data_IF_770816032164
#
_entry.id   IF_770816032164
#
_cell.length_a   1.000
_cell.length_b   1.000
_cell.length_c   1.000
_cell.angle_alpha   90.00
_cell.angle_beta   90.00
_cell.angle_gamma   90.00
#
_symmetry.space_group_name_H-M   'P 1'
#
loop_
_entity.id
_entity.type
_entity.pdbx_description
1 polymer ?
#
# COMPACT_ATOMS: atom_id res chain seq x y z
N UNK A 1 -21.87 -25.40 6.79
CA UNK A 1 -22.06 -24.08 6.29
C UNK A 1 -21.67 -23.22 7.45
N UNK A 2 -20.92 -21.76 7.33
CA UNK A 2 -20.19 -21.32 8.36
C UNK A 2 -20.96 -19.94 8.98
N UNK A 3 -21.25 -19.44 10.17
CA UNK A 3 -21.53 -18.04 10.49
C UNK A 3 -20.86 -16.96 10.51
N UNK A 4 -21.00 -15.82 9.08
CA UNK A 4 -20.16 -15.11 9.09
C UNK A 4 -20.91 -13.42 9.12
N UNK A 5 -20.25 -12.69 9.74
CA UNK A 5 -20.63 -11.16 9.84
C UNK A 5 -20.00 -10.45 8.99
N UNK A 6 -20.27 -9.40 8.04
CA UNK A 6 -19.53 -8.45 7.37
C UNK A 6 -20.57 -7.31 7.24
N UNK A 7 -20.34 -6.24 7.63
CA UNK A 7 -20.51 -4.92 7.82
C UNK A 7 -21.74 -4.79 8.94
N UNK A 8 -21.30 -5.79 9.80
CA UNK A 8 -22.58 -6.01 10.42
C UNK A 8 -24.23 -6.58 9.94
N UNK A 9 -23.91 -7.30 9.02
CA UNK A 9 -24.62 -8.30 7.85
C UNK A 9 -24.63 -9.61 8.57
N UNK A 10 -25.16 -10.27 8.96
CA UNK A 10 -24.65 -11.70 8.84
C UNK A 10 -25.32 -12.57 7.85
N UNK A 11 -24.55 -13.29 7.16
CA UNK A 11 -24.70 -14.65 6.50
C UNK A 11 -24.14 -15.87 6.71
N UNK A 12 -24.76 -16.53 6.29
CA UNK A 12 -24.55 -18.61 6.24
C UNK A 12 -23.71 -18.65 4.84
N UNK A 13 -22.08 -18.54 4.93
CA UNK A 13 -21.47 -18.54 3.64
C UNK A 13 -20.71 -20.65 3.72
N UNK A 14 -20.63 -20.92 2.29
CA UNK A 14 -20.13 -22.02 2.60
C UNK A 14 -18.86 -22.50 2.75
N UNK A 15 -18.75 -23.43 3.26
CA UNK A 15 -17.62 -23.62 3.80
C UNK A 15 -16.57 -23.70 3.13
N UNK A 16 -15.03 -23.36 3.69
CA UNK A 16 -13.99 -22.77 2.13
C UNK A 16 -14.10 -21.53 1.43
N UNK A 17 -15.45 -20.85 1.44
CA UNK A 17 -15.98 -19.73 0.66
C UNK A 17 -14.55 -18.53 1.31
N UNK A 18 -14.26 -17.56 0.09
CA UNK A 18 -13.43 -16.96 0.47
C UNK A 18 -14.23 -15.35 1.64
N UNK A 19 -13.77 -14.51 1.88
CA UNK A 19 -14.80 -13.51 2.06
C UNK A 19 -15.19 -12.25 1.19
N UNK A 20 -14.16 -12.74 -0.09
CA UNK A 20 -14.58 -11.97 -0.86
C UNK A 20 -16.03 -12.23 -1.61
N UNK A 21 -16.30 -13.46 -1.87
CA UNK A 21 -17.25 -14.22 -2.11
C UNK A 21 -18.67 -14.27 -1.03
N UNK A 22 -18.40 -14.37 0.25
CA UNK A 22 -19.17 -14.01 1.10
C UNK A 22 -19.59 -12.64 1.05
N UNK A 23 -18.64 -11.59 0.96
CA UNK A 23 -19.30 -10.14 0.52
C UNK A 23 -19.54 -9.94 -0.59
N UNK A 24 -19.67 -10.88 -1.70
CA UNK A 24 -20.61 -10.65 -2.78
C UNK A 24 -22.25 -10.94 -2.33
N UNK A 25 -21.73 -11.93 -2.03
CA UNK A 25 -23.43 -12.43 -1.74
C UNK A 25 -24.32 -11.55 -0.96
N UNK A 26 -23.77 -10.91 0.21
CA UNK A 26 -24.38 -9.17 1.04
C UNK A 26 -24.34 -8.33 -0.23
N UNK A 27 -23.94 -8.16 -1.42
CA UNK A 27 -24.44 -6.99 -2.52
C UNK A 27 -22.85 -5.81 -1.70
N UNK A 28 -22.28 -6.25 -1.17
CA UNK A 28 -21.25 -5.80 -0.31
C UNK A 28 -19.65 -5.69 -1.51
N UNK A 29 -19.68 -4.53 -2.29
CA UNK A 29 -18.76 -4.47 -3.27
C UNK A 29 -17.14 -4.14 -2.42
N UNK A 30 -16.13 -5.37 -2.72
CA UNK A 30 -14.61 -5.18 -2.48
C UNK A 30 -13.83 -4.93 -3.39
N UNK A 31 -13.22 -3.81 -3.49
CA UNK A 31 -12.08 -3.78 -5.18
C UNK A 31 -11.50 -4.65 -4.63
N UNK A 32 -10.95 -4.59 -6.22
CA UNK A 32 -10.21 -6.43 -6.39
C UNK A 32 -9.55 -5.59 -7.83
N UNK A 33 -8.36 -6.01 -8.28
CA UNK A 33 -7.62 -5.72 -9.41
C UNK A 33 -7.06 -6.91 -10.34
N UNK A 34 -6.57 -7.56 -9.57
CA UNK A 34 -5.78 -9.01 -9.86
C UNK A 34 -6.36 -10.55 -9.88
N UNK A 35 -8.09 -9.77 -9.28
CA UNK A 35 -8.81 -11.11 -9.18
C UNK A 35 -9.96 -11.18 -10.47
N UNK A 36 -10.03 -12.89 -10.94
CA UNK A 36 -10.45 -13.16 -12.04
C UNK A 36 -11.23 -14.23 -11.42
N UNK A 37 -12.91 -14.04 -11.16
CA UNK A 37 -13.70 -15.34 -11.10
C UNK A 37 -13.21 -16.57 -11.73
N UNK A 38 -13.37 -17.16 -11.20
CA UNK A 38 -12.69 -18.87 -11.53
C UNK A 38 -11.03 -19.27 -11.70
N UNK A 39 -10.39 -18.37 -11.61
CA UNK A 39 -8.57 -18.18 -11.54
C UNK A 39 -8.75 -17.99 -10.18
N UNK A 40 -7.86 -19.03 -9.89
CA UNK A 40 -6.78 -19.16 -8.65
C UNK A 40 -6.57 -17.88 -7.82
N UNK A 41 -7.47 -17.88 -6.60
CA UNK A 41 -7.00 -16.15 -6.03
C UNK A 41 -5.29 -15.61 -6.18
N UNK A 42 -5.39 -14.65 -6.94
CA UNK A 42 -4.19 -13.82 -6.95
C UNK A 42 -3.60 -13.07 -5.99
N UNK A 43 -4.07 -12.62 -4.82
CA UNK A 43 -3.32 -12.13 -3.56
C UNK A 43 -2.62 -11.10 -4.16
N UNK A 44 -2.08 -10.96 -5.26
CA UNK A 44 -1.08 -9.73 -5.42
C UNK A 44 -1.21 -8.79 -5.19
N UNK A 45 -2.13 -8.36 -6.03
CA UNK A 45 -2.44 -6.76 -6.08
C UNK A 45 -2.94 -5.92 -4.48
N UNK A 46 -3.07 -6.99 -3.71
CA UNK A 46 -3.52 -6.55 -1.89
C UNK A 46 -4.48 -5.23 -2.35
N UNK A 47 -5.27 -5.11 -3.18
CA UNK A 47 -6.27 -3.88 -2.88
C UNK A 47 -7.90 -4.30 -2.05
N UNK A 48 -7.89 -5.52 -2.21
CA UNK A 48 -9.39 -5.82 -1.60
C UNK A 48 -8.80 -6.83 0.09
N UNK A 49 -8.11 -6.14 0.48
CA UNK A 49 -7.74 -5.90 2.02
C UNK A 49 -8.86 -5.31 2.66
N UNK A 50 -9.66 -6.10 3.94
CA UNK A 50 -10.23 -5.98 4.72
C UNK A 50 -9.36 -6.13 6.47
N UNK A 51 -10.40 -5.84 7.36
CA UNK A 51 -9.96 -6.02 8.91
C UNK A 51 -11.00 -6.94 9.13
N UNK A 52 -10.38 -8.11 10.03
CA UNK A 52 -10.96 -9.25 10.42
C UNK A 52 -11.03 -9.00 12.04
N UNK A 53 -12.07 -9.25 12.82
CA UNK A 53 -11.55 -9.07 14.60
C UNK A 53 -11.03 -10.29 14.89
N UNK A 54 -10.08 -9.31 16.20
CA UNK A 54 -8.80 -10.60 16.57
C UNK A 54 -7.54 -10.63 15.78
N UNK A 55 -7.71 -10.22 14.55
CA UNK A 55 -6.43 -10.27 13.23
C UNK A 55 -5.60 -9.33 13.49
N UNK A 56 -5.00 -9.40 14.04
CA UNK A 56 -4.27 -7.64 14.22
C UNK A 56 -3.78 -6.82 12.21
N UNK A 57 -3.49 -7.85 11.12
CA UNK A 57 -2.91 -7.20 10.03
C UNK A 57 -4.65 -7.19 9.32
N UNK A 58 -4.64 -6.36 8.55
CA UNK A 58 -5.25 -6.71 7.16
C UNK A 58 -5.12 -7.71 6.39
N UNK A 59 -6.07 -8.67 5.94
CA UNK A 59 -6.17 -9.65 4.88
C UNK A 59 -6.88 -9.79 3.77
N UNK A 60 -6.11 -10.37 2.67
CA UNK A 60 -6.94 -10.18 1.69
C UNK A 60 -7.85 -10.99 1.49
N UNK A 61 -8.91 -10.26 0.92
CA UNK A 61 -10.42 -10.98 0.91
C UNK A 61 -10.83 -12.07 0.28
N UNK A 62 -9.79 -12.05 -1.39
CA UNK A 62 -9.87 -12.90 -1.92
C UNK A 62 -9.49 -14.25 -2.24
N UNK A 63 -8.48 -14.29 -1.02
CA UNK A 63 -7.62 -15.67 -0.80
C UNK A 63 -7.77 -16.14 0.90
N UNK A 64 -8.55 -15.17 1.71
CA UNK A 64 -8.59 -15.76 3.02
C UNK A 64 -9.98 -16.17 3.09
N UNK A 65 -9.65 -17.92 3.46
CA UNK A 65 -11.09 -18.34 4.06
C UNK A 65 -12.27 -17.64 5.19
N UNK A 66 -13.45 -17.96 4.95
CA UNK A 66 -14.22 -17.65 6.13
C UNK A 66 -14.31 -18.60 7.22
N UNK A 67 -14.46 -18.42 8.57
CA UNK A 67 -14.69 -19.02 9.83
C UNK A 67 -15.48 -18.79 10.09
N UNK A 68 -15.67 -19.55 11.28
CA UNK A 68 -17.04 -19.50 12.34
C UNK A 68 -16.61 -18.68 13.15
N UNK A 69 -18.05 -17.68 12.98
CA UNK A 69 -18.10 -16.45 14.06
C UNK A 69 -17.47 -15.21 13.45
N UNK A 70 -16.91 -15.24 12.43
CA UNK A 70 -15.95 -14.10 11.70
C UNK A 70 -16.68 -12.57 11.69
N UNK A 71 -15.87 -12.14 11.95
CA UNK A 71 -16.33 -10.63 11.80
C UNK A 71 -15.53 -10.21 10.69
N UNK A 72 -15.72 -9.47 10.05
CA UNK A 72 -15.77 -8.46 8.84
C UNK A 72 -15.77 -7.21 8.94
N UNK A 73 -14.85 -6.18 8.86
CA UNK A 73 -15.20 -4.90 8.16
C UNK A 73 -14.84 -4.46 7.00
N UNK A 74 -15.41 -4.12 5.94
CA UNK A 74 -14.86 -3.76 4.54
C UNK A 74 -14.43 -2.72 3.81
N UNK A 75 -14.66 -1.61 5.30
CA UNK A 75 -14.60 0.51 5.27
C UNK A 75 -14.13 0.52 6.45
N UNK A 76 -13.05 1.27 6.47
CA UNK A 76 -12.74 1.69 7.66
C UNK A 76 -11.00 2.22 7.57
N UNK A 77 -11.10 3.25 8.06
CA UNK A 77 -10.30 4.40 8.09
C UNK A 77 -8.40 3.70 7.45
N UNK A 78 -8.45 2.56 8.40
CA UNK A 78 -7.44 1.68 8.16
C UNK A 78 -6.87 0.87 6.88
N UNK A 79 -8.50 0.66 5.90
CA UNK A 79 -8.45 0.07 4.95
C UNK A 79 -8.50 0.86 4.23
N UNK A 80 -9.04 2.45 3.98
CA UNK A 80 -8.40 3.21 3.37
C UNK A 80 -7.42 3.89 3.17
N UNK A 81 -6.38 4.28 4.02
CA UNK A 81 -5.21 4.31 4.04
C UNK A 81 -4.27 2.89 3.48
N UNK A 82 -4.45 1.70 3.99
CA UNK A 82 -3.71 0.75 3.01
C UNK A 82 -4.10 0.85 1.58
N UNK A 83 -5.38 0.34 0.79
CA UNK A 83 -5.43 0.82 -0.34
C UNK A 83 -4.95 1.83 -1.02
N UNK A 84 -5.32 2.67 -0.43
CA UNK A 84 -4.43 4.31 -0.96
C UNK A 84 -2.96 3.83 -1.21
N UNK A 85 -2.14 3.75 -0.32
CA UNK A 85 -0.86 3.33 -0.27
C UNK A 85 -0.47 1.89 -1.23
N UNK A 86 -1.10 0.94 -1.24
CA UNK A 86 -1.39 0.15 -2.59
C UNK A 86 -1.30 0.45 -3.48
N UNK A 87 -2.14 1.53 -4.07
CA UNK A 87 -2.50 2.09 -5.04
C UNK A 87 -1.11 3.26 -5.79
N UNK A 88 -0.79 4.09 -4.65
CA UNK A 88 0.56 4.02 -4.93
C UNK A 88 1.44 4.04 -5.59
N UNK A 89 1.79 2.65 -4.38
CA UNK A 89 2.91 1.27 -5.02
C UNK A 89 2.57 1.22 -6.50
N UNK A 90 1.55 0.34 -6.80
CA UNK A 90 1.25 -0.09 -8.18
C UNK A 90 1.32 1.32 -9.15
N UNK A 91 1.11 2.68 -8.96
CA UNK A 91 1.28 3.61 -9.64
C UNK A 91 2.66 3.86 -9.70
N UNK A 92 3.38 4.09 -8.64
CA UNK A 92 5.00 4.59 -8.79
C UNK A 92 5.51 3.16 -9.48
N UNK A 93 4.84 2.26 -10.31
CA UNK A 93 6.13 0.95 -11.43
C UNK A 93 4.92 1.41 -12.72
N UNK A 94 3.92 1.64 -12.56
CA UNK A 94 2.76 1.60 -13.62
C UNK A 94 3.78 3.18 -14.70
N UNK A 95 3.56 2.02 -15.86
CA UNK A 95 4.07 3.17 -17.48
C UNK A 95 3.05 4.47 -17.31
N UNK A 96 3.30 5.52 -17.61
CA UNK A 96 2.35 6.62 -16.88
C UNK A 96 2.18 6.72 -18.87
N UNK A 97 1.76 5.96 -19.09
CA UNK A 97 1.22 6.77 -21.08
C UNK A 97 0.14 6.27 -21.10
N UNK A 98 -0.61 7.15 -20.65
CA UNK A 98 -2.49 7.19 -20.44
C UNK A 98 -2.98 7.78 -21.63
N UNK A 99 -2.24 8.53 -22.58
CA UNK A 99 -2.52 8.83 -23.56
C UNK A 99 -2.21 8.11 -25.11
N UNK A 100 -1.08 7.32 -25.06
CA UNK A 100 -1.07 6.25 -26.18
C UNK A 100 -1.75 4.85 -25.15
N UNK A 101 -2.46 4.59 -23.94
CA UNK A 101 -2.57 3.33 -23.12
C UNK A 101 -4.08 2.75 -24.32
N UNK A 102 -4.09 1.38 -24.25
CA UNK A 102 -5.30 0.96 -24.82
C UNK A 102 -6.52 0.84 -24.07
N UNK A 103 -6.28 1.07 -22.57
CA UNK A 103 -7.28 1.26 -21.87
C UNK A 103 -7.83 2.48 -21.57
N UNK A 104 -9.03 2.81 -22.74
CA UNK A 104 -9.33 3.93 -23.13
C UNK A 104 -11.05 4.32 -22.49
N UNK A 105 -10.87 4.92 -22.64
CA UNK A 105 -12.68 5.75 -22.09
C UNK A 105 -13.23 5.56 -21.13
N UNK A 106 -12.55 5.76 -19.58
CA UNK A 106 -12.88 5.55 -18.56
C UNK A 106 -13.34 3.48 -17.86
N UNK A 107 -12.90 2.93 -19.00
CA UNK A 107 -12.73 1.27 -18.44
C UNK A 107 -10.96 1.09 -17.71
N UNK A 108 -10.47 2.05 -17.40
CA UNK A 108 -9.19 1.76 -16.68
C UNK A 108 -9.74 1.67 -15.23
N UNK A 109 -9.68 0.51 -14.38
CA UNK A 109 -10.26 0.13 -12.81
C UNK A 109 -9.19 0.82 -11.94
N UNK A 110 -7.85 0.70 -12.44
CA UNK A 110 -6.65 1.33 -11.92
C UNK A 110 -7.09 2.89 -11.30
N UNK A 111 -7.38 3.36 -12.53
CA UNK A 111 -7.27 5.18 -12.66
C UNK A 111 -8.96 5.14 -11.47
N UNK A 112 -9.75 4.70 -11.84
CA UNK A 112 -11.24 4.98 -11.05
C UNK A 112 -10.90 4.41 -9.66
N UNK A 113 -10.21 3.20 -9.17
CA UNK A 113 -9.50 2.85 -7.80
C UNK A 113 -9.16 4.56 -7.25
N UNK A 114 -8.24 4.73 -7.71
CA UNK A 114 -6.89 6.13 -8.20
C UNK A 114 -7.11 6.93 -7.51
N UNK A 115 -8.53 7.15 -8.42
CA UNK A 115 -9.98 8.60 -7.81
C UNK A 115 -10.63 8.63 -6.91
N UNK A 116 -10.72 7.32 -6.76
CA UNK A 116 -11.79 7.38 -5.23
C UNK A 116 -11.18 7.10 -3.85
N UNK A 117 -10.22 6.65 -3.65
CA UNK A 117 -8.97 6.37 -3.00
C UNK A 117 -8.02 7.72 -2.84
N UNK A 118 -8.25 8.83 -3.47
CA UNK A 118 -7.45 10.17 -3.35
C UNK A 118 -5.84 9.78 -3.48
N UNK A 119 -6.03 8.96 -4.28
CA UNK A 119 -4.25 9.53 -4.66
C UNK A 119 -4.46 10.47 -5.46
N UNK A 120 -3.38 11.60 -5.40
CA UNK A 120 -3.12 12.75 -5.40
C UNK A 120 -1.77 12.86 -6.05
N UNK A 121 -1.58 13.82 -7.00
CA UNK A 121 -0.51 13.65 -7.76
C UNK A 121 0.44 12.48 -8.03
N UNK A 122 1.64 12.29 -8.30
CA UNK A 122 2.78 11.40 -8.80
C UNK A 122 3.15 10.78 -7.02
N UNK A 123 2.90 9.70 -7.19
CA UNK A 123 3.57 9.00 -5.80
C UNK A 123 5.34 9.54 -5.82
N UNK A 124 5.81 9.50 -4.35
CA UNK A 124 7.07 10.09 -4.50
C UNK A 124 8.26 9.23 -5.54
N UNK A 125 7.82 8.08 -5.38
CA UNK A 125 8.62 7.07 -6.54
C UNK A 125 8.79 7.25 -8.11
N UNK A 126 7.47 7.99 -8.59
CA UNK A 126 7.51 8.39 -9.59
C UNK A 126 7.98 10.07 -10.16
N UNK A 127 7.90 10.57 -9.64
CA UNK A 127 8.44 11.72 -9.81
C UNK A 127 10.13 12.28 -10.38
N UNK A 128 10.83 11.27 -9.84
CA UNK A 128 12.33 11.23 -9.21
C UNK A 128 12.41 10.65 -10.57
N UNK A 129 11.62 9.81 -11.21
CA UNK A 129 12.18 8.49 -12.64
C UNK A 129 11.58 9.17 -13.30
N UNK A 130 10.77 10.68 -13.76
CA UNK A 130 10.20 11.37 -14.75
C UNK A 130 11.40 12.55 -14.32
N UNK A 131 11.31 13.17 -13.63
CA UNK A 131 12.55 14.57 -13.78
C UNK A 131 13.88 13.40 -12.34
N UNK A 132 15.04 13.05 -13.31
CA UNK A 132 16.54 12.74 -12.48
C UNK A 132 16.69 13.28 -12.44
N UNK A 133 16.58 15.19 -12.46
CA UNK A 133 17.63 16.17 -11.95
C UNK A 133 17.02 16.48 -10.37
N UNK A 134 16.24 16.28 -9.80
CA UNK A 134 15.76 16.43 -8.52
C UNK A 134 15.12 15.41 -7.49
N UNK A 135 16.50 15.96 -6.48
CA UNK A 135 16.61 14.73 -5.19
C UNK A 135 15.00 15.14 -4.31
N UNK A 136 13.88 14.66 -4.11
CA UNK A 136 13.04 15.05 -3.08
C UNK A 136 13.55 16.01 -2.01
N UNK A 137 14.95 15.19 -1.10
CA UNK A 137 14.63 15.56 0.10
C UNK A 137 15.19 16.97 -0.09
N UNK A 138 15.76 17.48 -1.38
CA UNK A 138 16.82 19.00 -1.92
C UNK A 138 15.34 19.86 -1.94
N UNK A 139 13.72 19.20 -2.43
CA UNK A 139 12.53 19.47 -2.26
C UNK A 139 12.08 19.96 -1.15
N UNK A 140 12.59 19.25 -0.41
CA UNK A 140 11.10 19.40 0.85
C UNK A 140 10.45 18.56 1.01
N UNK A 141 10.56 17.60 0.07
CA UNK A 141 9.59 16.52 -0.07
C UNK A 141 10.37 15.18 0.86
N UNK A 142 9.07 14.44 1.65
CA UNK A 142 9.65 13.25 2.45
C UNK A 142 10.31 11.94 1.67
N UNK A 143 10.97 11.51 1.81
CA UNK A 143 11.40 10.30 0.99
C UNK A 143 11.47 9.23 2.06
N UNK A 144 10.63 8.05 2.20
CA UNK A 144 11.44 6.83 2.83
C UNK A 144 12.52 5.94 2.57
N UNK A 145 13.01 5.78 1.69
CA UNK A 145 14.04 5.53 0.82
C UNK A 145 15.48 5.01 1.36
N UNK A 146 15.70 6.33 2.11
CA UNK A 146 16.99 5.81 3.58
C UNK A 146 16.18 4.84 4.76
N UNK A 147 15.50 4.94 4.71
CA UNK A 147 15.05 4.37 6.31
C UNK A 147 14.30 2.84 5.90
N UNK A 148 13.53 2.78 4.79
CA UNK A 148 13.23 1.14 4.60
C UNK A 148 14.23 0.24 3.08
N UNK A 149 15.82 0.55 3.09
CA UNK A 149 16.46 0.59 2.43
C UNK A 149 15.73 -0.05 0.67
N UNK A 150 14.68 0.57 1.19
CA UNK A 150 13.67 0.28 -0.71
C UNK A 150 13.56 1.41 -1.54
N UNK A 151 15.10 1.43 -1.96
CA UNK A 151 14.96 1.90 -3.82
C UNK A 151 14.04 2.12 -4.68
N UNK A 152 13.63 3.33 -5.15
CA UNK A 152 12.20 3.58 -6.44
C UNK A 152 13.38 2.93 -7.83
N UNK A 153 14.83 2.69 -7.75
CA UNK A 153 15.21 2.02 -9.12
C UNK A 153 15.64 3.06 -10.51
N UNK A 154 15.28 4.66 -9.79
CA UNK A 154 15.40 5.89 -10.37
C UNK A 154 16.93 6.02 -10.36
N UNK A 155 17.52 6.87 -11.65
CA UNK A 155 18.82 6.95 -11.76
C UNK A 155 19.04 8.64 -10.44
N UNK A 156 20.56 8.10 -9.39
CA UNK A 156 20.77 8.78 -8.65
C UNK A 156 21.88 10.11 -9.22
N UNK A 157 21.19 11.56 -9.13
CA UNK A 157 21.95 12.54 -9.73
C UNK A 157 23.51 12.45 -8.95
N UNK A 158 23.77 12.46 -7.98
CA UNK A 158 24.65 12.51 -7.81
C UNK A 158 25.92 11.42 -7.66
N UNK A 159 25.35 9.80 -8.56
CA UNK A 159 26.18 9.34 -8.06
C UNK A 159 26.04 8.07 -9.65
N UNK A 160 25.68 8.52 -10.55
CA UNK A 160 24.86 7.39 -11.92
C UNK A 160 24.26 6.64 -11.89
N UNK A 161 24.09 6.36 -10.23
CA UNK A 161 23.58 4.49 -10.28
C UNK A 161 21.79 4.99 -10.17
N UNK A 162 21.42 3.37 -9.89
CA UNK A 162 20.15 3.07 -9.99
C UNK A 162 19.75 3.35 -8.23
N UNK A 163 18.86 4.26 -7.68
CA UNK A 163 18.54 4.33 -6.28
C UNK A 163 18.16 3.22 -5.76
N UNK A 164 18.71 2.65 -4.81
CA UNK A 164 18.78 1.51 -4.21
C UNK A 164 18.37 1.92 -2.03
N UNK A 165 17.68 3.53 -1.96
CA UNK A 165 17.88 4.00 -0.92
C UNK A 165 18.61 5.07 -1.18
N UNK A 166 19.18 6.35 -0.41
CA UNK A 166 20.05 7.27 -0.58
C UNK A 166 21.13 7.11 -0.52
N UNK A 167 21.61 6.13 -1.01
CA UNK A 167 23.33 6.53 -1.80
C UNK A 167 23.72 4.54 -0.99
N UNK A 168 23.53 3.63 -1.53
CA UNK A 168 23.81 2.57 -1.08
C UNK A 168 23.12 1.93 -0.18
N UNK A 169 23.13 0.84 0.55
CA UNK A 169 22.60 0.25 1.19
C UNK A 169 22.90 0.68 2.59
N UNK A 170 22.38 1.49 3.51
CA UNK A 170 22.21 2.04 5.04
C UNK A 170 21.97 0.81 5.74
N UNK A 171 22.94 0.88 6.29
CA UNK A 171 22.90 -0.63 7.10
C UNK A 171 22.18 -0.75 8.19
N UNK A 172 21.84 0.49 8.89
CA UNK A 172 21.16 1.01 9.87
C UNK A 172 20.23 2.39 9.72
N UNK A 173 19.04 1.83 10.49
CA UNK A 173 18.20 3.31 10.12
C UNK A 173 18.40 4.37 10.98
N UNK A 174 19.10 4.12 11.81
CA UNK A 174 19.63 5.57 12.48
C UNK A 174 20.74 6.37 11.39
N UNK A 175 21.12 5.57 10.73
CA UNK A 175 21.93 6.56 9.94
C UNK A 175 20.66 7.35 8.29
N UNK A 176 19.50 6.53 7.77
CA UNK A 176 18.86 7.33 7.58
C UNK A 176 17.82 8.39 8.03
N UNK A 177 17.82 8.21 9.42
CA UNK A 177 17.00 9.57 9.81
C UNK A 177 17.75 10.75 10.25
N UNK A 178 19.16 10.48 9.95
CA UNK A 178 20.34 11.61 10.20
C UNK A 178 20.20 12.47 8.59
N UNK A 179 19.88 11.39 7.36
CA UNK A 179 19.72 12.09 6.10
C UNK A 179 18.37 12.82 6.31
N UNK A 180 17.38 12.37 6.54
CA UNK A 180 16.21 12.83 6.67
C UNK A 180 15.93 14.48 7.08
N UNK A 181 16.43 14.37 8.83
CA UNK A 181 16.87 15.69 9.53
C UNK A 181 17.60 16.45 9.14
N UNK A 182 18.75 16.46 8.03
CA UNK A 182 19.47 17.40 7.73
C UNK A 182 18.42 17.88 6.21
N UNK A 183 17.36 17.60 5.49
CA UNK A 183 16.77 17.92 5.27
C UNK A 183 15.25 18.65 5.52
N UNK A 184 15.63 19.05 6.61
CA UNK A 184 14.34 19.48 7.71
C UNK A 184 13.44 18.96 8.14
N UNK A 185 13.01 17.32 7.84
CA UNK A 185 12.05 16.69 8.10
C UNK A 185 11.97 16.56 9.93
N UNK A 186 10.98 15.87 10.53
CA UNK A 186 10.88 15.60 11.95
C UNK A 186 11.66 13.95 12.43
N UNK A 187 11.64 13.14 13.33
CA UNK A 187 11.49 12.20 13.10
C UNK A 187 9.44 12.21 13.68
N UNK A 188 8.53 12.43 14.08
CA UNK A 188 7.56 12.60 13.84
C UNK A 188 6.70 12.18 12.84
N UNK A 189 7.22 12.80 11.78
CA UNK A 189 6.94 13.14 10.09
C UNK A 189 7.36 11.92 9.40
N UNK A 190 8.51 11.30 9.61
CA UNK A 190 9.29 10.01 9.45
C UNK A 190 8.20 8.80 9.71
N UNK A 191 7.58 8.76 11.08
CA UNK A 191 6.97 8.27 11.97
C UNK A 191 5.95 8.06 11.59
N UNK A 192 5.02 8.57 11.14
CA UNK A 192 3.66 9.13 10.78
C UNK A 192 3.72 8.22 9.28
N UNK A 193 4.58 8.76 8.60
CA UNK A 193 4.60 8.69 7.39
C UNK A 193 5.00 7.18 7.28
N UNK A 194 5.79 6.28 7.58
CA UNK A 194 6.64 4.99 8.03
C UNK A 194 5.18 4.27 8.43
N UNK A 195 4.33 4.65 9.25
CA UNK A 195 3.19 4.19 9.64
C UNK A 195 1.84 3.56 8.67
N UNK A 196 1.83 5.02 7.74
CA UNK A 196 1.37 4.48 6.72
C UNK A 196 1.58 3.50 5.77
N UNK A 197 2.88 3.05 5.75
CA UNK A 197 3.01 1.56 4.58
C UNK A 197 3.55 0.66 5.95
N UNK A 198 3.82 0.52 6.80
CA UNK A 198 4.32 -0.66 7.81
C UNK A 198 3.95 -0.47 9.35
N UNK A 199 2.31 0.44 9.56
CA UNK A 199 2.04 0.24 10.12
C UNK A 199 1.36 -0.94 10.92
N UNK A 200 1.32 -1.65 12.58
CA UNK A 200 1.37 -2.73 12.71
C UNK A 200 2.20 -4.27 12.12
N UNK A 201 3.57 -3.57 11.73
CA UNK A 201 4.59 -4.97 11.23
C UNK A 201 5.70 -4.51 12.32
N UNK A 202 6.15 -5.48 12.57
CA UNK A 202 7.27 -6.19 13.10
C UNK A 202 8.19 -5.07 13.52
N UNK A 203 8.56 -4.75 11.54
CA UNK A 203 9.40 -4.13 10.91
C UNK A 203 9.15 -2.16 11.56
N UNK A 204 7.84 -2.11 11.69
CA UNK A 204 7.33 -0.36 12.10
C UNK A 204 7.69 -0.19 13.77
N UNK A 205 7.27 -2.01 14.56
CA UNK A 205 7.57 -1.43 16.28
C UNK A 205 8.79 -1.34 16.16
N UNK A 206 9.98 -2.14 15.44
CA UNK A 206 11.29 -1.79 15.29
C UNK A 206 12.30 -0.41 15.21
N UNK A 207 11.43 -0.04 14.33
CA UNK A 207 11.75 1.04 13.81
C UNK A 207 11.00 2.42 14.64
N UNK A 208 9.79 2.20 15.15
CA UNK A 208 9.42 2.96 16.10
C UNK A 208 10.30 3.26 17.38
N UNK A 209 10.56 2.14 18.10
CA UNK A 209 11.56 2.08 19.23
C UNK A 209 12.90 2.34 18.96
N UNK A 210 13.41 2.61 17.82
CA UNK A 210 14.71 3.03 17.38
C UNK A 210 14.63 4.59 17.25
N UNK A 211 13.67 4.90 16.84
CA UNK A 211 13.26 6.49 16.60
C UNK A 211 13.17 7.03 17.86
N UNK A 212 12.24 6.61 19.35
CA UNK A 212 11.62 7.28 20.36
C UNK A 212 12.67 7.19 21.08
N UNK A 213 14.04 7.05 21.04
CA UNK A 213 15.34 6.38 22.01
C UNK A 213 16.33 7.69 21.38
#
# INVERSE_FOLDING_TARGET
>A
MTKVTIDGKELEAAENSTILEAAEKLGISIPTLCHLKGVSPGSVCRICVVEVEKVARLVPSCSYPVSEGMVVKTESRRIREARRAVLELILANHAQKCQSCNMKGGQCEFMKLSKEYWVEGLPVCNECKLSPQACYLNRGVLCLGPITQLGCDGICITHGYSCQGCRGPIKHVEEGIKIIERYGFKVGDVLWAARKYSGGSRYFDELSRSLEK
#
